data_IF_652918575539
#
_entry.id   IF_652918575539
#
_cell.length_a   1.000
_cell.length_b   1.000
_cell.length_c   1.000
_cell.angle_alpha   90.00
_cell.angle_beta   90.00
_cell.angle_gamma   90.00
#
_symmetry.space_group_name_H-M   'P 1'
#
loop_
_entity.id
_entity.type
_entity.pdbx_description
1 polymer ?
#
# COMPACT_ATOMS: atom_id res chain seq x y z
N UNK A 1 -6.34 17.74 20.07
CA UNK A 1 -7.34 16.83 20.15
C UNK A 1 -8.63 16.58 19.37
N UNK A 2 -9.53 17.76 19.29
CA UNK A 2 -10.88 18.45 18.20
C UNK A 2 -10.07 18.21 16.39
N UNK A 3 -8.67 18.76 16.21
CA UNK A 3 -8.40 18.47 14.87
C UNK A 3 -8.10 17.12 14.61
N UNK A 4 -7.69 16.48 15.46
CA UNK A 4 -7.18 15.10 15.00
C UNK A 4 -8.43 13.84 15.00
N UNK A 5 -9.96 14.73 15.43
CA UNK A 5 -11.19 13.79 15.85
C UNK A 5 -12.14 14.02 14.54
N UNK A 6 -11.41 15.21 13.24
CA UNK A 6 -12.14 15.72 12.27
C UNK A 6 -13.17 16.79 12.34
N UNK A 7 -13.04 17.62 14.01
CA UNK A 7 -13.31 18.72 14.14
C UNK A 7 -12.45 19.94 13.97
N UNK A 8 -12.13 20.25 12.91
CA UNK A 8 -10.93 21.74 13.09
C UNK A 8 -11.96 22.80 13.55
N UNK A 9 -13.09 22.83 12.60
CA UNK A 9 -13.75 24.20 13.28
C UNK A 9 -13.89 24.57 14.73
N UNK A 10 -13.85 23.78 15.44
CA UNK A 10 -14.12 23.53 17.31
C UNK A 10 -12.59 24.02 17.53
N UNK A 11 -11.48 23.17 16.52
CA UNK A 11 -9.89 23.22 17.43
C UNK A 11 -9.91 24.83 16.59
N UNK A 12 -10.10 25.68 15.88
CA UNK A 12 -10.38 27.13 15.65
C UNK A 12 -10.56 27.75 16.39
N UNK A 13 -12.33 27.53 16.96
CA UNK A 13 -12.64 28.54 17.66
C UNK A 13 -11.86 28.64 18.94
N UNK A 14 -11.47 27.17 20.04
CA UNK A 14 -10.97 26.82 20.82
C UNK A 14 -9.21 28.11 20.89
N UNK A 15 -9.09 28.03 20.01
CA UNK A 15 -7.82 28.31 19.42
C UNK A 15 -7.92 30.12 19.48
N UNK A 16 -8.83 30.93 18.71
CA UNK A 16 -9.37 31.87 18.94
C UNK A 16 -9.88 32.85 20.21
N UNK A 17 -10.50 31.55 21.12
CA UNK A 17 -10.55 32.14 22.62
C UNK A 17 -9.18 31.62 23.58
N UNK A 18 -7.98 31.45 23.13
CA UNK A 18 -7.09 31.30 24.07
C UNK A 18 -6.59 32.74 24.04
N UNK A 19 -6.39 32.97 25.56
CA UNK A 19 -5.45 34.31 26.33
C UNK A 19 -4.16 34.53 25.66
N UNK A 20 -3.58 33.54 25.65
CA UNK A 20 -1.84 32.64 25.74
C UNK A 20 -1.76 31.40 24.80
N UNK A 21 -1.18 32.37 23.65
CA UNK A 21 -0.60 31.02 22.78
C UNK A 21 0.53 30.89 22.57
N UNK A 22 0.88 29.70 22.83
CA UNK A 22 2.01 29.38 22.57
C UNK A 22 2.87 28.68 21.38
N UNK A 23 4.38 28.08 21.01
CA UNK A 23 4.57 27.38 20.13
C UNK A 23 3.99 26.38 19.98
N UNK A 24 3.54 25.31 20.80
CA UNK A 24 2.56 23.98 20.76
C UNK A 24 1.43 24.45 20.33
N UNK A 25 0.37 25.37 20.76
CA UNK A 25 -0.74 25.97 20.07
C UNK A 25 -0.89 26.23 18.69
N UNK A 26 0.15 26.90 18.20
CA UNK A 26 0.57 27.50 16.83
C UNK A 26 0.55 26.29 15.90
N UNK A 27 1.59 25.09 16.42
CA UNK A 27 2.04 24.39 15.68
C UNK A 27 0.81 22.74 15.90
N UNK A 28 0.29 22.86 16.83
CA UNK A 28 -1.00 21.83 17.04
C UNK A 28 -2.60 22.24 15.71
N UNK A 29 -2.10 23.92 15.32
CA UNK A 29 -3.05 24.38 14.48
C UNK A 29 -2.91 24.47 13.01
N UNK A 30 -1.49 24.69 12.88
CA UNK A 30 -1.00 24.28 11.59
C UNK A 30 -0.62 23.38 11.06
N UNK A 31 -0.87 22.46 12.05
CA UNK A 31 -0.89 20.83 11.43
C UNK A 31 -1.72 20.27 11.15
N UNK A 32 -2.92 20.81 12.09
CA UNK A 32 -4.13 20.45 11.79
C UNK A 32 -4.79 21.13 10.80
N UNK A 33 -4.86 22.04 10.48
CA UNK A 33 -5.48 22.61 8.78
C UNK A 33 -4.68 22.26 7.59
N UNK A 34 -3.28 21.59 7.81
CA UNK A 34 -2.60 21.27 6.89
C UNK A 34 -2.99 19.39 6.33
N UNK A 35 -3.37 18.66 7.85
CA UNK A 35 -4.10 17.09 7.29
C UNK A 35 -5.70 17.48 6.85
N UNK A 36 -6.40 18.30 7.43
CA UNK A 36 -7.53 18.75 6.65
C UNK A 36 -7.45 19.46 4.89
N UNK A 37 -6.69 19.51 5.06
CA UNK A 37 -6.15 20.28 2.81
C UNK A 37 -6.94 21.64 3.20
N UNK A 38 -6.56 22.28 4.47
CA UNK A 38 -6.73 23.94 4.17
C UNK A 38 -5.27 23.76 4.49
N UNK A 39 -4.21 24.17 3.08
CA UNK A 39 -3.25 24.71 3.04
C UNK A 39 -2.71 25.92 3.10
N UNK A 40 -3.67 26.90 2.63
CA UNK A 40 -3.78 28.36 2.63
C UNK A 40 -3.59 28.84 4.32
N UNK A 41 -4.56 28.53 4.86
CA UNK A 41 -5.09 28.56 6.27
C UNK A 41 -3.72 28.40 7.13
N UNK A 42 -3.26 27.16 7.06
CA UNK A 42 -1.96 26.91 7.76
C UNK A 42 -0.79 27.39 7.55
N UNK A 43 -0.84 28.35 6.03
CA UNK A 43 0.21 29.34 5.53
C UNK A 43 -0.45 30.90 6.62
N UNK A 44 -1.54 30.90 6.29
CA UNK A 44 -1.69 32.07 7.20
C UNK A 44 -1.64 32.00 8.56
N UNK A 45 -2.02 31.23 9.11
CA UNK A 45 -1.28 30.72 10.75
C UNK A 45 -0.05 30.66 11.07
N UNK A 46 0.83 30.08 10.10
CA UNK A 46 2.21 30.66 10.04
C UNK A 46 3.10 32.09 9.71
N UNK A 47 2.14 32.74 9.20
CA UNK A 47 2.95 34.24 9.11
C UNK A 47 2.00 34.88 10.61
N UNK A 48 0.69 34.56 10.87
CA UNK A 48 0.29 35.16 12.05
C UNK A 48 1.74 34.84 13.56
N UNK A 49 1.81 33.50 13.60
CA UNK A 49 2.45 33.02 14.46
C UNK A 49 4.13 33.55 14.15
N UNK A 50 4.59 34.35 13.54
CA UNK A 50 5.98 35.01 13.31
C UNK A 50 5.21 36.86 13.46
N UNK A 51 4.62 36.97 13.58
CA UNK A 51 3.89 38.00 13.70
C UNK A 51 3.91 38.47 15.29
N UNK A 52 3.15 37.40 16.07
CA UNK A 52 3.22 37.09 17.19
C UNK A 52 4.13 36.77 18.24
N UNK A 53 5.59 36.96 17.33
CA UNK A 53 7.07 36.85 17.72
C UNK A 53 7.32 35.33 17.88
N UNK A 54 6.79 34.20 18.02
CA UNK A 54 6.95 32.76 18.00
C UNK A 54 8.29 32.49 16.91
N UNK A 55 9.00 32.06 17.56
CA UNK A 55 9.89 31.00 16.52
C UNK A 55 9.62 29.71 16.10
N UNK A 56 9.60 29.47 15.01
CA UNK A 56 9.54 28.49 14.15
C UNK A 56 10.44 27.35 14.66
N UNK A 57 9.70 26.02 15.28
CA UNK A 57 10.59 25.55 15.25
C UNK A 57 10.80 24.06 13.92
N UNK A 58 11.06 22.97 14.25
CA UNK A 58 11.34 21.50 13.55
C UNK A 58 9.70 21.44 13.16
N UNK A 59 8.99 21.25 14.60
CA UNK A 59 7.46 20.77 14.29
C UNK A 59 6.76 21.66 13.61
N UNK A 60 6.68 23.28 13.64
CA UNK A 60 6.23 24.25 13.00
C UNK A 60 6.57 23.53 11.24
N UNK A 61 8.06 23.57 11.06
CA UNK A 61 8.01 23.34 10.00
C UNK A 61 7.79 22.23 9.12
N UNK A 62 7.47 21.15 9.80
CA UNK A 62 6.72 19.85 9.26
C UNK A 62 5.44 19.83 9.08
N UNK A 63 4.67 20.84 9.82
CA UNK A 63 3.33 21.38 9.51
C UNK A 63 3.09 22.20 8.65
N UNK A 64 4.40 23.44 8.26
CA UNK A 64 3.86 23.68 7.14
C UNK A 64 4.37 23.21 5.52
N UNK A 65 5.63 22.54 5.37
CA UNK A 65 5.87 21.71 4.48
C UNK A 65 4.64 20.46 4.17
N UNK A 66 3.96 19.92 5.39
CA UNK A 66 2.82 18.91 5.09
C UNK A 66 1.60 20.08 4.65
N UNK A 67 1.55 21.22 5.04
CA UNK A 67 0.72 21.95 4.28
C UNK A 67 0.71 22.56 2.93
N UNK A 68 2.02 22.45 2.40
CA UNK A 68 2.29 22.81 0.84
C UNK A 68 2.06 21.69 0.06
N UNK A 69 2.38 20.32 0.92
CA UNK A 69 2.12 18.82 0.18
C UNK A 69 0.59 18.71 -0.48
N UNK A 70 -0.51 19.04 0.49
CA UNK A 70 -1.36 19.07 0.55
C UNK A 70 -2.06 20.11 -0.46
N UNK A 71 -1.89 21.15 -0.16
CA UNK A 71 -2.02 22.23 -1.41
C UNK A 71 -1.55 22.39 -2.29
N UNK A 72 -0.73 21.43 -2.77
CA UNK A 72 0.05 21.56 -3.88
C UNK A 72 1.25 23.14 -4.32
N UNK A 73 1.69 23.46 -3.51
CA UNK A 73 2.63 24.61 -3.06
C UNK A 73 3.78 24.02 -3.34
N UNK A 74 4.85 23.75 -4.35
CA UNK A 74 5.37 23.10 -4.69
C UNK A 74 6.99 24.50 -4.65
N UNK A 75 6.09 25.20 -5.14
CA UNK A 75 7.50 26.45 -5.40
C UNK A 75 7.64 26.78 -3.05
N UNK A 76 6.67 27.61 -2.60
CA UNK A 76 6.59 27.66 -1.44
C UNK A 76 6.68 26.46 -0.67
N UNK A 77 6.85 25.41 -0.76
CA UNK A 77 7.24 24.42 -0.17
C UNK A 77 8.79 24.32 0.13
N UNK A 78 9.58 24.26 -1.00
CA UNK A 78 11.07 24.27 -1.43
C UNK A 78 11.34 25.60 -0.46
N UNK A 79 10.93 26.88 -0.63
CA UNK A 79 11.41 28.24 -0.04
C UNK A 79 11.56 28.28 1.56
N UNK A 80 10.23 27.47 2.07
CA UNK A 80 9.62 27.05 3.62
C UNK A 80 11.55 26.13 3.77
N UNK A 81 11.52 24.86 3.37
CA UNK A 81 12.26 23.81 3.76
C UNK A 81 14.01 24.66 3.54
N UNK A 82 14.78 25.26 2.57
CA UNK A 82 15.14 26.21 2.31
C UNK A 82 15.93 27.33 3.66
N UNK A 83 14.61 27.98 3.66
CA UNK A 83 14.46 29.02 4.93
C UNK A 83 14.59 28.40 6.32
N UNK A 84 14.49 27.39 6.64
CA UNK A 84 14.41 26.83 7.82
C UNK A 84 15.72 26.42 8.48
N UNK A 85 17.06 26.04 7.12
CA UNK A 85 18.28 26.22 7.50
C UNK A 85 18.90 27.80 7.32
N UNK A 86 18.96 28.34 6.22
CA UNK A 86 19.45 29.67 6.18
C UNK A 86 18.80 30.84 7.26
N UNK A 87 17.85 30.69 7.57
CA UNK A 87 17.25 31.65 8.37
C UNK A 87 17.03 31.60 9.91
N UNK A 88 16.58 30.21 9.78
CA UNK A 88 16.24 29.86 11.50
C UNK A 88 17.55 28.57 12.07
N UNK A 89 18.41 28.22 11.03
CA UNK A 89 19.78 27.39 11.12
C UNK A 89 19.11 26.25 11.95
N UNK A 90 17.89 26.13 11.47
CA UNK A 90 17.50 24.39 11.84
C UNK A 90 17.72 23.31 11.05
N UNK A 91 18.92 22.43 11.33
CA UNK A 91 19.64 21.53 10.71
C UNK A 91 17.74 20.26 10.22
N UNK A 92 17.80 20.08 8.97
CA UNK A 92 16.83 19.20 8.45
C UNK A 92 16.99 17.96 8.73
N UNK A 93 15.63 17.14 9.70
CA UNK A 93 15.12 15.95 9.95
C UNK A 93 14.78 15.09 9.25
N UNK A 94 14.47 13.80 9.28
CA UNK A 94 13.70 12.97 8.86
C UNK A 94 12.57 13.32 7.93
N UNK A 95 11.85 13.71 9.19
CA UNK A 95 10.48 14.34 8.73
C UNK A 95 10.38 15.74 7.58
N UNK A 96 11.10 16.37 7.83
CA UNK A 96 11.40 17.36 6.71
C UNK A 96 11.23 16.82 5.30
N UNK A 97 12.29 16.00 5.19
CA UNK A 97 12.65 15.18 3.92
C UNK A 97 11.62 14.72 3.42
N UNK A 98 10.81 13.90 4.39
CA UNK A 98 9.60 13.15 4.10
C UNK A 98 8.43 13.82 3.74
N UNK A 99 8.34 15.16 4.14
CA UNK A 99 7.12 16.10 3.54
C UNK A 99 8.03 16.74 1.95
N UNK A 100 9.13 16.86 2.15
CA UNK A 100 9.51 17.38 0.73
C UNK A 100 9.37 16.02 -0.23
N UNK A 101 9.37 14.77 0.00
CA UNK A 101 9.24 14.15 -1.04
C UNK A 101 8.08 13.70 -1.41
N UNK A 102 6.87 13.98 -0.37
CA UNK A 102 5.36 13.88 -0.29
C UNK A 102 4.86 15.12 -1.22
N UNK A 103 5.32 16.51 -1.68
CA UNK A 103 5.07 17.39 -1.68
C UNK A 103 5.91 17.20 -3.56
N UNK A 104 7.06 16.77 -3.66
CA UNK A 104 7.47 16.18 -5.10
C UNK A 104 6.95 15.45 -6.03
N UNK A 105 6.47 14.49 -4.58
CA UNK A 105 5.94 13.04 -5.39
C UNK A 105 4.25 13.22 -5.94
N UNK A 106 3.89 14.47 -4.97
CA UNK A 106 1.95 14.50 -5.61
C UNK A 106 1.82 15.41 -6.69
N UNK A 107 3.54 16.01 -6.88
CA UNK A 107 3.49 17.46 -8.26
C UNK A 107 3.64 16.14 -9.12
N UNK A 108 4.16 15.13 -8.98
CA UNK A 108 4.44 14.64 -10.41
C UNK A 108 5.85 15.12 -11.05
N UNK A 109 6.99 15.34 -10.34
CA UNK A 109 7.95 16.05 -10.15
C UNK A 109 9.07 15.17 -10.20
N UNK A 110 8.81 13.62 -10.89
CA UNK A 110 9.52 12.38 -10.45
C UNK A 110 11.16 12.84 -10.75
N UNK A 111 11.82 13.45 -11.74
CA UNK A 111 13.25 14.32 -12.05
C UNK A 111 13.85 15.01 -10.80
N UNK A 112 12.91 16.01 -10.41
CA UNK A 112 13.33 16.43 -8.84
C UNK A 112 13.30 15.68 -7.56
N UNK A 113 12.05 14.81 -7.61
CA UNK A 113 12.01 13.77 -6.54
C UNK A 113 13.46 12.92 -6.30
N UNK A 114 13.86 12.37 -7.52
CA UNK A 114 15.00 11.41 -7.49
C UNK A 114 16.28 12.72 -6.91
N UNK A 115 16.36 13.83 -7.76
CA UNK A 115 17.95 14.73 -7.76
C UNK A 115 17.74 15.08 -6.27
N UNK A 116 16.73 14.78 -5.26
CA UNK A 116 16.59 15.57 -4.06
C UNK A 116 16.74 14.19 -3.14
N UNK A 117 16.11 13.14 -3.87
CA UNK A 117 16.90 11.94 -2.69
C UNK A 117 18.15 11.31 -3.09
N UNK A 118 18.33 11.59 -4.13
CA UNK A 118 20.06 11.27 -4.11
C UNK A 118 21.68 12.52 -3.48
N UNK A 119 20.71 13.86 -3.49
CA UNK A 119 21.04 14.65 -2.45
C UNK A 119 20.91 14.92 -0.79
N UNK A 120 20.07 13.80 -0.73
CA UNK A 120 19.66 13.63 0.87
C UNK A 120 20.94 13.21 1.75
N UNK A 121 21.37 13.63 2.84
CA UNK A 121 22.39 13.60 3.53
C UNK A 121 22.39 12.45 4.40
N UNK A 122 20.87 12.14 4.52
CA UNK A 122 20.40 11.26 5.72
C UNK A 122 20.03 9.91 4.80
N UNK A 123 19.88 8.11 5.22
CA UNK A 123 19.42 7.19 4.40
C UNK A 123 17.52 7.79 4.66
N UNK A 124 17.40 7.11 3.94
CA UNK A 124 15.57 7.03 3.36
C UNK A 124 15.22 5.94 4.89
N UNK A 125 13.87 6.07 4.91
CA UNK A 125 13.10 5.37 6.40
C UNK A 125 12.33 4.53 5.21
N UNK A 126 11.53 3.46 5.82
CA UNK A 126 10.38 2.70 5.35
C UNK A 126 9.18 3.56 4.51
N UNK A 127 8.85 5.13 5.31
CA UNK A 127 8.23 6.05 5.24
C UNK A 127 8.01 6.86 3.89
N UNK A 128 9.58 7.04 3.94
CA UNK A 128 9.97 7.92 2.49
C UNK A 128 9.72 6.74 1.85
N UNK A 129 10.42 5.68 1.55
CA UNK A 129 9.78 4.36 0.20
C UNK A 129 8.71 4.39 0.24
N UNK A 130 7.74 4.44 1.51
CA UNK A 130 6.55 3.95 0.97
C UNK A 130 5.68 5.18 0.09
N UNK A 131 5.84 6.37 0.35
CA UNK A 131 5.74 7.92 -0.32
C UNK A 131 6.11 7.64 -1.44
N UNK A 132 7.30 7.74 -2.62
CA UNK A 132 7.88 7.35 -3.61
C UNK A 132 7.00 6.60 -3.87
N UNK A 133 7.54 5.30 -3.63
CA UNK A 133 6.64 3.75 -4.40
C UNK A 133 5.04 4.69 -4.89
N UNK A 134 4.11 5.02 -4.11
CA UNK A 134 2.94 5.46 -4.02
C UNK A 134 3.04 6.30 -5.01
N UNK A 135 3.95 7.70 -4.97
CA UNK A 135 3.80 8.57 -5.97
C UNK A 135 4.09 8.26 -7.51
N UNK A 136 4.88 7.35 -7.71
CA UNK A 136 5.20 5.93 -8.90
C UNK A 136 4.26 6.05 -9.06
N UNK A 137 3.47 4.85 -8.43
CA UNK A 137 2.34 4.72 -8.79
C UNK A 137 0.80 5.52 -9.66
N UNK A 138 1.30 6.63 -9.18
CA UNK A 138 0.36 7.80 -9.41
C UNK A 138 0.75 8.17 -11.17
N UNK A 139 1.78 8.15 -11.52
CA UNK A 139 2.04 9.04 -12.33
C UNK A 139 2.31 8.42 -13.43
N UNK A 140 1.82 9.01 -14.26
CA UNK A 140 1.23 8.06 -15.34
C UNK A 140 2.43 8.17 -16.73
N UNK A 141 3.13 8.47 -16.35
CA UNK A 141 4.71 8.76 -17.17
C UNK A 141 5.99 7.97 -16.84
N UNK A 142 5.87 7.01 -17.47
CA UNK A 142 6.92 6.10 -17.59
C UNK A 142 7.83 6.01 -16.49
N UNK A 143 7.91 4.73 -15.43
CA UNK A 143 9.02 3.80 -14.85
C UNK A 143 10.30 4.92 -14.84
N UNK A 144 10.14 5.60 -13.59
CA UNK A 144 11.34 5.80 -12.73
C UNK A 144 12.42 4.48 -12.40
N UNK A 145 13.40 4.00 -12.63
CA UNK A 145 14.56 3.40 -11.93
C UNK A 145 14.25 3.36 -10.14
N UNK A 146 13.99 4.81 -9.68
CA UNK A 146 13.33 5.44 -8.54
C UNK A 146 12.36 4.11 -8.14
N UNK A 147 11.19 4.07 -8.77
CA UNK A 147 10.15 3.23 -8.34
C UNK A 147 10.23 1.48 -7.96
N UNK A 148 11.25 1.54 -8.79
CA UNK A 148 12.06 -0.11 -8.27
C UNK A 148 12.81 -0.01 -7.48
N UNK A 149 13.32 0.96 -7.65
CA UNK A 149 14.62 1.02 -6.11
C UNK A 149 14.15 1.24 -4.45
N UNK A 150 12.60 2.00 -4.62
CA UNK A 150 11.73 2.16 -3.49
C UNK A 150 11.10 1.02 -3.39
N UNK A 151 10.76 -0.11 -4.40
CA UNK A 151 10.34 -1.08 -4.06
C UNK A 151 11.33 -2.19 -3.67
N UNK A 152 12.59 -2.07 -3.83
CA UNK A 152 13.58 -3.54 -3.41
C UNK A 152 13.93 -2.50 -1.46
N UNK A 153 14.24 -1.88 -1.69
CA UNK A 153 14.45 -0.93 -0.44
C UNK A 153 13.42 -1.15 0.81
N UNK A 154 12.04 -1.39 0.18
CA UNK A 154 10.95 -1.49 0.94
C UNK A 154 10.76 -3.30 1.67
N UNK A 155 11.21 -4.24 0.00
CA UNK A 155 11.15 -5.54 0.74
C UNK A 155 12.33 -5.61 1.75
N UNK A 156 13.37 -4.97 1.34
CA UNK A 156 14.62 -5.07 2.37
C UNK A 156 14.09 -4.67 4.02
N UNK A 157 13.70 -3.70 4.51
CA UNK A 157 13.42 -2.66 5.27
C UNK A 157 12.33 -3.68 5.94
N UNK A 158 11.43 -4.23 5.40
CA UNK A 158 10.28 -4.33 6.06
C UNK A 158 9.27 -5.72 5.13
N UNK A 159 10.30 -7.03 5.24
CA UNK A 159 9.89 -7.82 4.27
C UNK A 159 8.26 -8.63 4.92
N UNK A 160 7.60 -8.17 6.34
CA UNK A 160 6.31 -9.15 6.29
C UNK A 160 4.95 -7.92 6.38
N UNK A 161 5.51 -6.63 5.90
CA UNK A 161 4.42 -5.59 5.95
C UNK A 161 3.50 -5.40 4.61
N UNK A 162 2.34 -6.30 4.62
CA UNK A 162 1.28 -6.28 3.70
C UNK A 162 1.12 -5.38 2.79
N UNK A 163 0.86 -3.77 3.38
CA UNK A 163 1.31 -2.68 2.72
C UNK A 163 1.94 -2.28 1.37
N UNK A 164 3.43 -2.86 1.80
CA UNK A 164 4.24 -2.92 0.79
C UNK A 164 4.02 -3.30 -0.49
N UNK A 165 3.63 -4.39 0.02
CA UNK A 165 3.48 -5.67 -1.71
C UNK A 165 1.84 -4.79 -2.24
N UNK A 166 1.06 -4.61 -1.31
CA UNK A 166 -0.27 -3.66 -2.00
C UNK A 166 0.21 -2.46 -2.90
N UNK A 167 1.16 -1.77 -2.76
CA UNK A 167 1.51 -0.58 -2.90
C UNK A 167 2.65 -0.50 -4.47
N UNK A 168 3.02 -2.02 -4.19
CA UNK A 168 3.67 -2.26 -4.99
C UNK A 168 2.99 -3.29 -6.33
N UNK A 169 2.25 -3.96 -6.27
CA UNK A 169 1.03 -4.08 -7.10
C UNK A 169 0.57 -3.15 -7.66
N UNK A 170 -0.34 -1.79 -6.56
CA UNK A 170 -0.64 -0.85 -7.54
C UNK A 170 0.14 -0.04 -8.00
N UNK A 171 1.41 0.08 -8.08
CA UNK A 171 2.79 0.65 -8.66
C UNK A 171 2.88 0.05 -10.35
N UNK A 172 2.80 -1.42 -10.46
CA UNK A 172 2.68 -1.59 -11.45
C UNK A 172 1.73 -2.08 -12.66
N UNK A 173 0.49 -2.17 -11.70
CA UNK A 173 -0.68 -2.03 -12.54
C UNK A 173 -1.52 -1.11 -12.84
N UNK A 174 -1.04 0.49 -12.69
CA UNK A 174 -0.98 1.47 -13.01
C UNK A 174 0.52 1.71 -14.26
N UNK A 175 1.29 0.83 -14.18
CA UNK A 175 2.16 1.18 -15.44
C UNK A 175 1.93 0.34 -16.50
N UNK A 176 1.06 -0.34 -16.44
CA UNK A 176 0.46 -1.21 -18.09
C UNK A 176 1.72 -2.53 -18.39
N UNK A 177 2.57 -2.92 -17.35
CA UNK A 177 3.85 -3.71 -17.50
C UNK A 177 3.97 -4.76 -16.38
N UNK A 178 3.25 -5.56 -15.91
CA UNK A 178 3.48 -6.94 -15.22
C UNK A 178 4.83 -7.62 -15.12
N UNK A 179 5.63 -7.43 -16.22
CA UNK A 179 6.93 -8.34 -16.49
C UNK A 179 7.65 -7.57 -15.28
N UNK A 180 7.66 -6.65 -14.59
CA UNK A 180 9.11 -6.24 -14.03
C UNK A 180 8.77 -6.17 -12.11
N UNK A 181 7.63 -6.97 -11.77
CA UNK A 181 7.53 -7.10 -10.67
C UNK A 181 8.06 -8.58 -9.95
N UNK A 182 9.69 -8.26 -10.25
CA UNK A 182 10.34 -9.20 -9.49
C UNK A 182 10.61 -9.43 -8.04
N UNK A 183 9.34 -9.93 -7.65
CA UNK A 183 10.09 -11.35 -6.72
C UNK A 183 10.53 -12.13 -7.67
N UNK A 184 11.55 -13.08 -6.74
CA UNK A 184 12.44 -13.84 -7.67
C UNK A 184 11.75 -14.73 -9.06
N UNK A 185 10.26 -14.59 -9.26
CA UNK A 185 9.68 -15.24 -10.17
C UNK A 185 8.67 -14.63 -11.15
N UNK A 186 8.49 -13.19 -10.57
CA UNK A 186 7.83 -12.46 -11.30
C UNK A 186 6.29 -12.25 -10.73
N UNK A 187 5.59 -11.34 -10.81
CA UNK A 187 3.89 -11.25 -10.85
C UNK A 187 3.00 -12.38 -11.52
N UNK A 188 2.33 -12.84 -11.53
CA UNK A 188 1.86 -14.01 -12.23
C UNK A 188 0.56 -13.40 -12.25
N UNK A 189 -0.56 -13.64 -12.94
CA UNK A 189 -1.80 -12.95 -12.75
C UNK A 189 -2.84 -14.27 -13.91
N UNK A 190 -3.67 -14.69 -12.91
CA UNK A 190 -4.21 -15.84 -13.35
C UNK A 190 -5.69 -15.19 -13.88
N UNK A 191 -6.33 -15.45 -14.74
CA UNK A 191 -7.45 -15.44 -15.39
C UNK A 191 -8.43 -16.70 -15.42
N UNK A 192 -9.87 -16.53 -14.72
CA UNK A 192 -10.27 -17.97 -15.26
C UNK A 192 -10.33 -18.77 -16.30
N UNK A 193 -10.08 -20.15 -16.77
CA UNK A 193 -9.79 -20.47 -18.12
C UNK A 193 -8.37 -20.13 -18.97
N UNK A 194 -7.36 -19.23 -18.87
CA UNK A 194 -6.21 -18.39 -19.02
C UNK A 194 -5.59 -19.44 -19.47
N UNK A 195 -4.77 -19.92 -20.74
CA UNK A 195 -4.02 -20.48 -21.40
C UNK A 195 -2.22 -19.63 -21.59
N UNK A 196 -2.56 -18.88 -21.40
CA UNK A 196 -1.20 -17.54 -22.18
C UNK A 196 0.17 -17.53 -21.15
N UNK A 197 -0.01 -18.26 -20.13
CA UNK A 197 0.82 -18.36 -19.05
C UNK A 197 2.14 -19.57 -19.57
N UNK A 198 3.44 -19.27 -19.41
CA UNK A 198 4.29 -19.93 -19.91
C UNK A 198 4.74 -21.52 -19.40
N UNK A 199 4.49 -21.44 -18.22
CA UNK A 199 4.49 -22.39 -17.05
C UNK A 199 2.99 -23.45 -16.95
N UNK A 200 2.46 -23.19 -17.97
CA UNK A 200 0.86 -23.46 -18.05
C UNK A 200 1.12 -24.95 -17.78
N UNK A 201 1.59 -25.64 -17.93
CA UNK A 201 1.74 -27.45 -18.18
C UNK A 201 2.23 -27.51 -17.30
N UNK A 202 3.26 -27.44 -16.41
CA UNK A 202 3.59 -27.53 -14.93
C UNK A 202 2.12 -27.10 -13.72
N UNK A 203 1.50 -25.74 -13.87
CA UNK A 203 0.18 -25.43 -12.97
C UNK A 203 -0.79 -26.21 -13.04
N UNK A 204 -0.72 -26.43 -14.41
CA UNK A 204 -2.62 -27.33 -14.64
C UNK A 204 -2.32 -28.90 -13.89
N UNK A 205 -1.32 -29.42 -14.36
CA UNK A 205 -0.48 -30.92 -13.37
C UNK A 205 -0.66 -30.57 -12.35
N UNK A 206 -0.13 -29.48 -11.73
CA UNK A 206 -0.47 -29.55 -10.10
C UNK A 206 -1.48 -28.95 -9.89
N UNK A 207 -2.31 -28.54 -10.59
CA UNK A 207 -3.91 -28.23 -10.19
C UNK A 207 -4.64 -29.83 -10.10
N UNK A 208 -4.41 -30.32 -10.93
CA UNK A 208 -5.27 -31.85 -10.98
C UNK A 208 -4.31 -32.60 -9.93
N UNK A 209 -2.79 -32.96 -9.52
CA UNK A 209 -2.14 -33.34 -8.34
C UNK A 209 -3.16 -33.04 -6.87
N UNK A 210 -3.31 -31.81 -7.00
CA UNK A 210 -4.02 -30.61 -5.34
C UNK A 210 -5.41 -31.22 -5.31
N UNK A 211 -6.58 -30.84 -6.74
CA UNK A 211 -7.41 -31.34 -6.52
C UNK A 211 -7.68 -32.56 -6.33
N UNK A 212 -7.09 -33.84 -6.97
CA UNK A 212 -6.80 -35.42 -6.41
C UNK A 212 -6.69 -35.21 -4.75
N UNK A 213 -5.87 -34.45 -4.11
CA UNK A 213 -5.18 -34.86 -2.83
C UNK A 213 -6.34 -34.33 -1.61
N UNK A 214 -7.17 -33.20 -2.30
CA UNK A 214 -8.14 -32.31 -1.49
C UNK A 214 -9.57 -33.60 -1.78
N UNK A 215 -9.83 -34.06 -2.75
CA UNK A 215 -11.06 -34.69 -2.84
C UNK A 215 -10.54 -36.18 -1.92
N UNK A 216 -9.47 -36.71 -1.79
CA UNK A 216 -9.00 -37.53 -1.15
C UNK A 216 -9.51 -37.48 0.64
N UNK A 217 -8.99 -35.84 0.69
CA UNK A 217 -9.22 -35.52 1.91
C UNK A 217 -10.76 -35.60 2.69
N UNK A 218 -11.82 -35.47 2.01
CA UNK A 218 -12.74 -35.33 1.62
C UNK A 218 -13.82 -33.40 1.51
N UNK A 219 -12.97 -32.88 0.65
CA UNK A 219 -13.47 -32.18 0.02
C UNK A 219 -14.47 -32.00 -1.19
N UNK A 220 -15.81 -31.94 -1.28
CA UNK A 220 -16.72 -31.58 -2.62
C UNK A 220 -17.16 -30.08 -3.03
N UNK A 221 -16.87 -30.41 -4.44
CA UNK A 221 -17.35 -28.87 -4.99
C UNK A 221 -18.97 -28.43 -4.25
N UNK A 222 -18.69 -27.06 -4.13
CA UNK A 222 -19.88 -26.28 -4.56
C UNK A 222 -20.78 -25.84 -5.19
N UNK A 223 -21.04 -27.05 -6.55
CA UNK A 223 -21.43 -26.10 -7.72
C UNK A 223 -22.79 -25.15 -7.73
N UNK A 224 -23.43 -24.47 -6.63
CA UNK A 224 -23.92 -23.58 -6.74
C UNK A 224 -23.23 -22.54 -7.13
N UNK A 225 -22.05 -22.19 -6.45
CA UNK A 225 -21.22 -21.02 -6.82
C UNK A 225 -20.91 -21.31 -8.94
N UNK A 226 -21.07 -21.88 -9.25
CA UNK A 226 -20.72 -21.65 -10.75
C UNK A 226 -21.82 -20.79 -11.20
N UNK A 227 -21.35 -19.97 -12.16
CA UNK A 227 -21.95 -18.57 -12.36
C UNK A 227 -22.86 -19.02 -13.77
N UNK A 228 -22.83 -20.49 -14.20
CA UNK A 228 -23.50 -20.92 -15.87
C UNK A 228 -24.76 -21.77 -15.46
N UNK A 229 -25.66 -22.09 -16.07
CA UNK A 229 -26.76 -23.33 -16.38
C UNK A 229 -25.71 -24.32 -17.00
N UNK A 230 -24.60 -24.56 -16.30
CA UNK A 230 -23.87 -25.85 -17.46
C UNK A 230 -24.24 -27.35 -16.49
N UNK A 231 -24.37 -28.56 -17.22
CA UNK A 231 -24.18 -29.77 -16.85
C UNK A 231 -23.31 -29.82 -15.52
N UNK A 232 -23.29 -30.46 -14.88
CA UNK A 232 -23.02 -30.76 -13.15
C UNK A 232 -21.16 -31.22 -13.31
N UNK A 233 -21.02 -31.79 -14.01
CA UNK A 233 -19.31 -32.22 -14.74
C UNK A 233 -18.93 -31.29 -15.02
N UNK A 234 -19.40 -29.99 -16.15
CA UNK A 234 -18.65 -29.20 -16.07
C UNK A 234 -18.89 -27.86 -15.41
N UNK A 235 -19.67 -27.78 -14.60
CA UNK A 235 -19.52 -27.05 -13.11
C UNK A 235 -18.51 -26.96 -12.80
N UNK A 236 -17.98 -28.59 -11.82
CA UNK A 236 -17.39 -28.88 -11.41
C UNK A 236 -15.52 -28.38 -11.89
N UNK A 237 -15.57 -28.99 -13.00
CA UNK A 237 -14.69 -28.54 -13.60
C UNK A 237 -13.84 -26.80 -14.04
N UNK A 238 -14.97 -26.03 -14.01
CA UNK A 238 -15.15 -24.95 -13.89
C UNK A 238 -14.74 -24.09 -12.59
N UNK A 239 -14.79 -24.41 -11.51
CA UNK A 239 -14.93 -24.85 -10.06
C UNK A 239 -13.29 -25.22 -10.01
N UNK A 240 -12.45 -25.70 -10.66
CA UNK A 240 -11.42 -26.25 -10.57
C UNK A 240 -10.51 -25.00 -10.97
N UNK A 241 -10.87 -24.37 -12.46
CA UNK A 241 -9.89 -23.54 -12.71
C UNK A 241 -10.37 -22.04 -12.11
N UNK A 242 -11.00 -21.40 -11.45
CA UNK A 242 -10.96 -20.34 -10.47
C UNK A 242 -9.32 -20.10 -10.67
N UNK A 243 -9.23 -18.59 -10.76
CA UNK A 243 -7.99 -17.81 -10.54
C UNK A 243 -7.41 -17.81 -9.23
N UNK A 244 -7.81 -17.82 -8.29
CA UNK A 244 -7.16 -18.36 -7.23
C UNK A 244 -6.40 -19.70 -6.88
N UNK A 245 -6.85 -20.66 -7.60
CA UNK A 245 -6.58 -21.87 -7.52
C UNK A 245 -5.67 -22.21 -8.30
N UNK A 246 -5.65 -21.58 -9.84
CA UNK A 246 -4.11 -21.57 -10.66
C UNK A 246 -2.82 -20.75 -9.35
N UNK A 247 -3.55 -19.54 -9.05
CA UNK A 247 -2.60 -19.12 -8.10
C UNK A 247 -2.04 -20.00 -7.00
N UNK A 248 -2.63 -20.51 -6.44
CA UNK A 248 -1.83 -21.50 -5.46
C UNK A 248 -1.06 -22.96 -6.58
N UNK A 249 -1.54 -23.10 -7.09
CA UNK A 249 -0.98 -24.25 -7.85
C UNK A 249 -0.13 -23.70 -8.72
N UNK A 250 0.49 -22.43 -9.05
CA UNK A 250 1.32 -22.01 -9.39
C UNK A 250 2.44 -21.84 -8.30
N UNK A 251 2.35 -21.17 -7.26
CA UNK A 251 3.03 -20.91 -5.88
C UNK A 251 3.65 -22.55 -5.59
N UNK A 252 2.56 -23.76 -5.48
CA UNK A 252 3.17 -25.03 -5.19
C UNK A 252 3.98 -25.91 -6.23
N UNK A 253 4.03 -25.37 -7.44
CA UNK A 253 4.82 -25.89 -8.20
C UNK A 253 6.74 -25.37 -7.66
N UNK A 254 6.74 -24.27 -7.17
CA UNK A 254 8.06 -23.95 -6.84
C UNK A 254 8.83 -24.07 -4.99
N UNK A 255 9.94 -24.24 -4.85
CA UNK A 255 10.78 -24.97 -3.83
C UNK A 255 10.51 -23.93 -2.57
N UNK A 256 9.41 -23.76 -2.12
CA UNK A 256 9.45 -22.74 -1.21
C UNK A 256 8.30 -22.96 0.70
N UNK A 257 8.77 -23.08 1.34
CA UNK A 257 8.12 -23.46 2.98
C UNK A 257 7.55 -22.21 3.52
N UNK A 258 8.00 -20.96 2.61
CA UNK A 258 7.13 -19.79 3.12
C UNK A 258 5.70 -19.57 2.86
N UNK A 259 4.37 -18.99 3.94
CA UNK A 259 3.38 -18.58 3.75
C UNK A 259 2.90 -18.50 2.17
N UNK A 260 1.84 -18.68 1.76
CA UNK A 260 1.46 -18.52 0.47
C UNK A 260 0.62 -17.63 0.41
N UNK A 261 0.69 -16.16 -0.45
CA UNK A 261 -0.15 -14.87 -0.12
C UNK A 261 -0.69 -14.90 -1.39
N UNK A 262 -2.18 -14.40 -1.04
CA UNK A 262 -2.89 -14.21 -2.45
C UNK A 262 -4.01 -13.10 -1.97
N UNK A 263 -3.90 -12.33 -3.01
CA UNK A 263 -4.62 -10.81 -3.11
C UNK A 263 -6.05 -11.20 -4.19
N UNK A 264 -7.05 -10.71 -3.95
CA UNK A 264 -8.02 -11.22 -4.65
C UNK A 264 -8.95 -9.78 -4.33
N UNK A 265 -9.38 -9.13 -6.00
CA UNK A 265 -10.03 -7.93 -5.92
C UNK A 265 -11.65 -7.77 -5.70
N UNK A 266 -12.04 -9.09 -5.75
CA UNK A 266 -13.48 -9.58 -5.73
C UNK A 266 -13.28 -10.62 -4.33
N UNK A 267 -14.73 -10.70 -3.69
CA UNK A 267 -14.80 -11.85 -3.15
C UNK A 267 -14.26 -13.19 -3.39
N UNK A 268 -13.79 -13.47 -1.83
CA UNK A 268 -13.57 -15.31 -2.63
C UNK A 268 -14.71 -15.85 -2.63
N UNK A 269 -15.48 -16.63 -3.84
CA UNK A 269 -16.28 -17.96 -3.88
C UNK A 269 -16.51 -18.84 -2.36
N UNK A 270 -17.33 -19.11 -2.21
CA UNK A 270 -18.03 -20.13 -1.05
C UNK A 270 -16.83 -21.76 -1.24
N UNK A 271 -16.95 -22.08 -2.72
CA UNK A 271 -15.86 -23.34 -3.14
C UNK A 271 -14.62 -23.08 -3.06
N UNK A 272 -13.97 -21.71 -3.93
CA UNK A 272 -12.68 -21.46 -3.14
C UNK A 272 -11.99 -21.44 -1.37
N UNK A 273 -13.23 -20.91 -0.91
CA UNK A 273 -12.69 -20.99 0.82
C UNK A 273 -12.82 -22.06 1.39
N UNK A 274 -13.53 -23.03 0.75
CA UNK A 274 -13.82 -24.67 1.11
C UNK A 274 -12.31 -25.13 1.01
N UNK A 275 -12.38 -24.73 -0.58
CA UNK A 275 -10.93 -25.61 -0.97
C UNK A 275 -10.19 -25.31 -0.06
N UNK A 276 -9.80 -23.94 -0.45
CA UNK A 276 -8.01 -23.45 0.93
C UNK A 276 -8.03 -23.75 1.89
N UNK A 277 -9.21 -24.40 2.36
CA UNK A 277 -8.89 -24.81 4.18
C UNK A 277 -8.78 -26.23 3.70
N UNK A 278 -9.20 -27.08 2.70
CA UNK A 278 -8.62 -28.32 2.61
C UNK A 278 -6.89 -28.38 2.11
N UNK A 279 -6.38 -27.38 1.06
CA UNK A 279 -5.62 -27.26 0.40
C UNK A 279 -4.28 -26.94 2.03
N UNK A 280 -4.43 -26.05 2.84
CA UNK A 280 -3.51 -25.67 3.64
C UNK A 280 -3.53 -26.96 4.67
N UNK A 281 -4.28 -28.00 5.03
CA UNK A 281 -4.16 -29.10 5.57
C UNK A 281 -3.13 -30.25 4.78
N UNK A 282 -3.59 -30.42 3.23
CA UNK A 282 -3.09 -31.20 2.84
C UNK A 282 -1.82 -31.07 2.31
N UNK A 283 -1.45 -29.58 2.05
CA UNK A 283 -0.16 -29.27 1.68
C UNK A 283 0.44 -29.01 2.92
N UNK A 284 0.21 -28.35 4.38
CA UNK A 284 0.87 -28.00 5.61
C UNK A 284 1.65 -27.20 5.51
N UNK A 285 1.01 -25.62 4.78
CA UNK A 285 1.47 -24.83 4.13
C UNK A 285 0.62 -23.74 4.57
N UNK A 286 0.33 -22.47 5.23
CA UNK A 286 -0.51 -21.61 5.83
C UNK A 286 -0.42 -20.61 4.38
N UNK A 287 -2.11 -20.35 4.22
CA UNK A 287 -2.55 -19.29 2.92
C UNK A 287 -3.19 -18.38 3.80
N UNK A 288 -2.53 -17.26 3.11
CA UNK A 288 -3.35 -16.11 3.35
C UNK A 288 -3.64 -15.12 2.23
N UNK A 289 -4.97 -15.38 2.24
CA UNK A 289 -5.54 -14.89 1.04
C UNK A 289 -6.29 -13.55 1.89
N UNK A 290 -6.20 -12.46 1.12
CA UNK A 290 -6.86 -11.15 0.99
C UNK A 290 -8.37 -10.82 0.14
N UNK A 291 -9.43 -10.88 0.73
CA UNK A 291 -9.97 -10.82 -0.90
C UNK A 291 -10.66 -8.82 -0.08
N UNK A 292 -11.95 -8.35 -0.96
CA UNK A 292 -12.54 -7.37 -1.07
C UNK A 292 -12.98 -6.62 0.25
N UNK A 293 -13.30 -7.79 1.03
CA UNK A 293 -14.21 -7.68 2.65
C UNK A 293 -13.07 -7.87 4.04
N UNK A 294 -12.29 -9.01 3.80
CA UNK A 294 -11.14 -9.37 4.78
C UNK A 294 -10.11 -9.92 4.29
N UNK A 295 -9.69 -10.53 5.62
CA UNK A 295 -8.19 -11.08 5.29
C UNK A 295 -9.05 -12.54 6.08
N UNK A 296 -8.48 -13.89 5.44
CA UNK A 296 -8.78 -14.92 5.67
C UNK A 296 -7.46 -15.59 5.67
N UNK A 297 -7.05 -16.27 7.31
CA UNK A 297 -5.57 -16.75 7.13
C UNK A 297 -5.79 -18.67 7.58
N UNK A 298 -5.70 -19.51 6.69
CA UNK A 298 -5.84 -20.95 6.59
C UNK A 298 -4.86 -21.26 6.82
N UNK A 299 -4.59 -22.15 8.17
CA UNK A 299 -3.97 -23.00 8.83
C UNK A 299 -4.60 -24.56 9.35
N UNK A 300 -3.79 -25.36 8.41
CA UNK A 300 -4.26 -26.75 9.29
C UNK A 300 -5.63 -27.22 9.36
N UNK A 301 -5.94 -26.79 8.32
CA UNK A 301 -7.61 -27.41 7.70
C UNK A 301 -8.84 -26.22 8.36
N UNK A 302 -8.35 -24.90 8.77
CA UNK A 302 -9.29 -24.38 9.72
C UNK A 302 -9.05 -22.75 9.03
N UNK A 303 -10.36 -21.78 8.86
CA UNK A 303 -10.11 -20.54 8.71
C UNK A 303 -10.46 -19.38 9.73
N UNK A 304 -9.06 -18.29 10.05
CA UNK A 304 -9.62 -17.92 10.92
C UNK A 304 -11.22 -16.66 10.53
N UNK A 305 -12.02 -17.02 9.91
CA UNK A 305 -13.29 -16.38 9.77
C UNK A 305 -14.28 -17.71 10.20
N UNK A 306 -13.84 -18.86 10.91
CA UNK A 306 -14.78 -19.79 11.35
C UNK A 306 -15.90 -20.00 10.57
N UNK A 307 -15.57 -20.26 9.25
CA UNK A 307 -16.54 -20.54 8.27
C UNK A 307 -17.89 -19.44 8.10
N UNK A 308 -17.79 -18.58 8.57
CA UNK A 308 -18.51 -17.03 8.35
C UNK A 308 -18.02 -16.38 6.75
N UNK A 309 -18.65 -17.20 5.69
CA UNK A 309 -18.26 -17.15 4.69
C UNK A 309 -18.72 -15.72 3.95
#
# INVERSE_FOLDING_TARGET
MYAKCGRIDYASRFFDLMPVRNIYSWNSMISGYARHGHGHKALELFTKMKMDGQTPDHVTFVGVLSACSHGGFVGQGMDYFDSMSKQYGLTPRIEHFSCMVDILGRAGQMNKLEDFINKMPLKPNALIWRTILGACGRASSRKTDLGRKAAHMLLELEPHNAVNYVLLANMYASGGKWEDVSMRDGVHVFVAGDQSHPDKHAIYEKLKELHKRIRDAGYVPQIKYALYDLELENKEELLSYHSERLAVAFVLTRKSDMPIRIMKNLRVCGDCHSAFRYISQVVGRQIVLRDSNRFHHFADGKCSCNDYW
#
